data_IF_216192472864
#
_entry.id   IF_216192472864
#
_cell.length_a   1.000
_cell.length_b   1.000
_cell.length_c   1.000
_cell.angle_alpha   90.00
_cell.angle_beta   90.00
_cell.angle_gamma   90.00
#
_symmetry.space_group_name_H-M   'P 1'
#
loop_
_entity.id
_entity.type
_entity.pdbx_description
1 polymer ?
#
# COMPACT_ATOMS: atom_id res chain seq x y z
N UNK A 1 -5.22 -14.32 -4.18
CA UNK A 1 -4.75 -13.11 -3.17
C UNK A 1 -5.17 -12.04 -4.55
N UNK A 2 -5.79 -10.74 -3.78
CA UNK A 2 -5.99 -9.68 -4.37
C UNK A 2 -5.23 -8.52 -3.98
N UNK A 3 -4.62 -7.81 -4.84
CA UNK A 3 -3.28 -6.43 -4.99
C UNK A 3 -3.96 -5.41 -5.57
N UNK A 4 -4.38 -4.32 -4.41
CA UNK A 4 -4.34 -2.66 -5.01
C UNK A 4 -3.64 -1.92 -4.40
N UNK A 5 -2.88 -0.80 -5.07
CA UNK A 5 -2.56 0.15 -5.10
C UNK A 5 -3.26 1.35 -4.90
N UNK A 6 -2.71 2.11 -3.58
CA UNK A 6 -3.04 3.61 -3.31
C UNK A 6 -2.02 4.61 -3.70
N UNK A 7 -2.69 5.32 -4.67
CA UNK A 7 -1.49 6.00 -5.66
C UNK A 7 -1.85 7.62 -5.01
N UNK A 8 -0.56 8.41 -5.33
CA UNK A 8 -1.27 10.25 -5.14
C UNK A 8 0.07 10.85 -4.22
N UNK A 9 -0.33 12.22 -4.49
CA UNK A 9 0.76 13.18 -3.60
C UNK A 9 0.41 12.77 -1.87
N UNK A 10 1.47 13.32 -1.20
CA UNK A 10 1.75 13.51 0.04
C UNK A 10 0.29 14.27 0.50
N UNK A 11 -0.19 13.80 1.66
CA UNK A 11 -1.73 14.70 1.77
C UNK A 11 -2.71 14.83 1.72
N UNK A 12 -2.75 13.74 -0.13
CA UNK A 12 -4.13 13.71 -0.59
C UNK A 12 -4.61 12.79 0.30
N UNK A 13 -4.73 11.96 1.57
CA UNK A 13 -5.92 11.23 2.16
C UNK A 13 -5.25 9.79 2.06
N UNK A 14 -4.55 9.19 0.99
CA UNK A 14 -4.56 7.70 1.23
C UNK A 14 -3.92 7.33 2.32
N UNK A 15 -3.74 7.28 3.13
CA UNK A 15 -3.29 6.86 4.40
C UNK A 15 -4.67 6.59 5.47
N UNK A 16 -5.56 7.62 5.34
CA UNK A 16 -6.75 7.69 6.32
C UNK A 16 -8.01 6.86 5.14
N UNK A 17 -7.77 6.64 3.63
CA UNK A 17 -8.41 6.13 3.15
C UNK A 17 -7.89 4.33 3.69
N UNK A 18 -6.98 4.14 3.45
CA UNK A 18 -6.69 2.78 3.65
C UNK A 18 -6.89 1.92 5.02
N UNK A 19 -6.78 3.17 5.82
CA UNK A 19 -6.96 2.75 7.40
C UNK A 19 -8.83 2.69 7.37
N UNK A 20 -9.89 3.29 6.72
CA UNK A 20 -10.95 3.31 6.92
C UNK A 20 -11.46 1.89 5.98
N UNK A 21 -11.13 1.72 4.96
CA UNK A 21 -10.99 0.38 4.25
C UNK A 21 -10.58 -1.03 5.05
N UNK A 22 -9.85 -0.98 5.56
CA UNK A 22 -9.39 -2.08 6.23
C UNK A 22 -10.98 -2.94 7.81
N UNK A 23 -11.19 -2.10 8.05
CA UNK A 23 -12.56 -2.35 8.92
C UNK A 23 -13.51 -3.20 8.10
N UNK A 24 -13.81 -2.23 6.99
CA UNK A 24 -14.87 -2.13 6.20
C UNK A 24 -14.57 -3.89 5.40
N UNK A 25 -13.73 -4.44 4.71
CA UNK A 25 -13.07 -5.59 4.30
C UNK A 25 -13.04 -6.32 5.25
N UNK A 26 -12.64 -6.23 6.19
CA UNK A 26 -12.77 -7.43 7.60
C UNK A 26 -14.16 -7.61 8.09
N UNK A 27 -14.79 -6.37 8.05
CA UNK A 27 -16.42 -6.40 8.82
C UNK A 27 -17.27 -7.65 7.37
N UNK A 28 -16.76 -7.69 6.16
CA UNK A 28 -16.97 -8.56 5.13
C UNK A 28 -16.10 -9.64 5.37
N UNK A 29 -15.63 -10.47 6.01
CA UNK A 29 -14.99 -11.81 6.63
C UNK A 29 -13.81 -11.37 5.82
N UNK A 30 -13.08 -10.46 5.18
CA UNK A 30 -12.09 -10.51 4.42
C UNK A 30 -10.70 -10.02 4.98
N UNK A 31 -10.02 -10.95 5.07
CA UNK A 31 -8.21 -10.35 5.78
C UNK A 31 -7.28 -9.89 4.73
N UNK A 32 -7.13 -9.19 5.34
CA UNK A 32 -6.31 -8.19 4.49
C UNK A 32 -5.09 -7.23 5.70
N UNK A 33 -3.97 -7.72 4.32
CA UNK A 33 -2.68 -6.73 4.77
C UNK A 33 -2.34 -5.54 3.98
N UNK A 34 -1.19 -5.05 4.65
CA UNK A 34 -0.99 -3.60 4.61
C UNK A 34 0.51 -3.74 3.79
N UNK A 35 0.58 -2.99 2.48
CA UNK A 35 2.35 -2.84 2.07
C UNK A 35 2.12 -1.54 2.26
N UNK A 36 3.55 -0.61 3.05
CA UNK A 36 3.83 0.38 2.57
C UNK A 36 5.00 1.01 2.02
N UNK A 37 5.00 1.80 1.15
CA UNK A 37 6.56 2.57 0.85
C UNK A 37 6.62 3.42 1.93
N UNK A 38 7.86 4.09 3.01
CA UNK A 38 8.41 4.49 3.81
C UNK A 38 9.53 5.11 2.60
N UNK A 39 9.37 7.00 2.58
CA UNK A 39 9.91 6.92 1.98
C UNK A 39 11.37 8.05 3.03
N UNK A 40 11.39 7.39 4.55
CA UNK A 40 12.30 8.16 5.37
C UNK A 40 12.40 6.96 6.35
N UNK A 41 13.79 7.17 6.95
CA UNK A 41 13.55 6.08 7.82
C UNK A 41 13.00 5.97 8.71
N UNK A 42 12.11 4.39 9.49
CA UNK A 42 11.46 4.45 10.65
C UNK A 42 12.06 3.55 11.27
N UNK A 43 11.75 3.34 12.48
CA UNK A 43 12.24 2.67 13.50
C UNK A 43 10.67 1.71 14.19
N UNK A 44 10.21 0.19 14.57
CA UNK A 44 9.16 0.10 15.40
C UNK A 44 9.51 -0.60 16.52
N UNK A 45 10.87 -1.13 16.64
CA UNK A 45 11.42 -1.22 17.89
C UNK A 45 11.22 -0.09 18.88
N UNK A 46 11.51 -0.59 19.96
CA UNK A 46 11.95 0.38 21.31
C UNK A 46 13.38 0.19 21.67
N UNK A 47 14.33 1.53 21.92
CA UNK A 47 15.41 1.43 22.89
C UNK A 47 15.26 0.71 24.25
N UNK A 48 16.46 -0.15 24.43
CA UNK A 48 16.18 -1.05 25.41
C UNK A 48 15.92 -2.31 26.01
N UNK A 49 14.82 -2.99 24.62
CA UNK A 49 14.28 -4.23 24.63
C UNK A 49 15.26 -5.48 24.34
N UNK A 50 15.09 -6.16 24.17
CA UNK A 50 16.02 -7.21 23.74
C UNK A 50 16.41 -7.36 22.03
N UNK A 51 15.53 -7.44 21.94
CA UNK A 51 14.76 -7.06 20.19
C UNK A 51 15.86 -5.96 19.67
N UNK A 52 15.26 -4.76 19.84
CA UNK A 52 16.58 -3.40 19.55
C UNK A 52 18.15 -4.32 20.33
N UNK A 53 18.35 -4.82 20.94
CA UNK A 53 19.60 -4.90 21.40
C UNK A 53 20.47 -5.76 20.66
N UNK A 54 19.63 -6.87 19.76
CA UNK A 54 20.27 -7.44 19.27
C UNK A 54 20.83 -6.88 17.90
N UNK A 55 19.99 -6.22 17.78
CA UNK A 55 19.97 -5.27 16.22
C UNK A 55 21.53 -4.53 16.11
N UNK A 56 21.38 -3.68 17.47
CA UNK A 56 22.29 -2.98 17.62
C UNK A 56 23.50 -3.64 17.75
N UNK A 57 23.47 -5.05 18.01
CA UNK A 57 24.70 -6.20 18.31
C UNK A 57 25.19 -6.68 17.25
N UNK A 58 24.29 -6.29 16.02
CA UNK A 58 25.01 -6.29 14.40
C UNK A 58 24.59 -7.72 14.18
N UNK A 59 22.84 -8.07 14.49
CA UNK A 59 22.10 -8.89 13.94
C UNK A 59 20.96 -8.49 12.26
N UNK A 60 21.64 -9.30 11.53
CA UNK A 60 21.19 -9.02 10.05
C UNK A 60 19.86 -8.96 9.90
N UNK A 61 19.16 -10.43 10.73
CA UNK A 61 17.89 -9.87 11.23
C UNK A 61 17.20 -10.45 12.52
N UNK A 62 16.07 -10.17 13.00
CA UNK A 62 15.60 -10.43 14.17
C UNK A 62 14.28 -10.71 13.76
N UNK A 63 13.96 -11.90 14.41
CA UNK A 63 12.22 -12.58 14.33
C UNK A 63 11.87 -12.67 15.77
N UNK A 64 11.01 -12.05 16.54
CA UNK A 64 9.78 -12.22 17.80
C UNK A 64 8.84 -12.78 17.55
N UNK A 65 8.41 -13.49 18.06
CA UNK A 65 6.88 -14.20 18.22
C UNK A 65 6.66 -13.85 19.28
N UNK A 66 4.78 -13.79 19.90
CA UNK A 66 4.18 -14.48 20.88
C UNK A 66 3.07 -14.77 20.19
N UNK A 67 1.57 -15.54 21.37
CA UNK A 67 0.91 -16.22 21.09
C UNK A 67 -0.27 -14.62 20.05
N UNK A 68 0.06 -13.90 19.80
CA UNK A 68 -0.62 -12.98 19.48
C UNK A 68 0.39 -11.82 18.15
N UNK A 69 1.15 -12.45 18.23
CA UNK A 69 1.80 -11.15 17.50
C UNK A 69 3.14 -11.98 16.81
N UNK A 70 4.12 -11.64 15.57
CA UNK A 70 5.33 -11.64 15.16
C UNK A 70 5.71 -10.56 14.46
N UNK A 71 6.89 -9.91 15.11
CA UNK A 71 7.91 -9.07 14.41
C UNK A 71 8.90 -9.26 13.62
N UNK A 72 8.96 -9.02 12.35
CA UNK A 72 10.50 -9.37 11.40
C UNK A 72 10.83 -7.68 11.02
N UNK A 73 12.52 -7.80 11.50
CA UNK A 73 12.98 -6.43 11.44
C UNK A 73 14.25 -7.23 10.35
N UNK A 74 14.52 -6.60 9.65
CA UNK A 74 16.17 -7.07 9.22
C UNK A 74 16.50 -5.53 8.36
N UNK A 75 18.12 -5.56 8.99
CA UNK A 75 18.65 -4.64 8.72
C UNK A 75 19.77 -4.42 7.52
N UNK A 76 19.98 -4.04 6.21
CA UNK A 76 20.43 -4.37 5.45
C UNK A 76 21.77 -2.96 5.51
N UNK A 77 22.81 -4.21 5.23
CA UNK A 77 24.30 -3.72 5.35
C UNK A 77 24.54 -2.33 4.18
N UNK A 78 23.93 -2.33 3.39
CA UNK A 78 23.79 -1.23 2.48
C UNK A 78 22.60 -1.11 1.92
N UNK A 79 22.28 0.55 1.38
CA UNK A 79 20.49 0.73 1.12
C UNK A 79 20.55 -0.31 -0.06
N UNK A 80 18.80 -0.55 0.01
CA UNK A 80 18.61 -1.82 -0.48
C UNK A 80 17.25 -1.01 -1.14
N UNK A 81 17.33 -1.20 -2.34
CA UNK A 81 15.81 -0.78 -3.14
C UNK A 81 15.10 -1.75 -3.48
N UNK A 82 14.01 -1.99 -2.66
CA UNK A 82 12.75 -2.96 -2.68
C UNK A 82 11.52 -2.86 -3.39
N UNK A 83 11.42 -3.41 -4.63
CA UNK A 83 10.07 -3.44 -5.25
C UNK A 83 8.89 -4.01 -4.60
N UNK A 84 7.42 -3.79 -4.46
CA UNK A 84 6.39 -3.75 -4.26
C UNK A 84 6.11 -5.06 -4.23
N UNK A 85 6.84 -6.11 -5.33
CA UNK A 85 7.25 -7.20 -6.01
C UNK A 85 7.55 -8.15 -4.45
N UNK A 86 8.91 -7.53 -4.46
CA UNK A 86 9.97 -7.99 -2.67
C UNK A 86 8.98 -8.14 -1.49
N UNK A 87 8.50 -7.15 -1.52
CA UNK A 87 7.32 -7.44 0.11
C UNK A 87 6.15 -7.70 -0.16
N UNK A 88 5.74 -8.23 -1.16
CA UNK A 88 4.19 -9.05 -1.47
C UNK A 88 4.49 -10.22 -1.30
N UNK A 89 6.22 -10.91 -1.31
CA UNK A 89 6.47 -12.22 -1.31
C UNK A 89 6.53 -12.61 0.26
N UNK A 90 6.79 -11.15 0.95
CA UNK A 90 7.46 -11.23 2.55
C UNK A 90 6.03 -11.42 3.47
N UNK A 91 4.60 -11.67 2.40
CA UNK A 91 3.43 -11.57 3.56
C UNK A 91 3.04 -12.66 3.46
N UNK A 92 2.08 -12.99 4.75
CA UNK A 92 1.56 -13.90 4.69
C UNK A 92 0.53 -14.42 3.43
N UNK A 93 0.66 -15.53 3.18
CA UNK A 93 -0.16 -16.01 1.95
C UNK A 93 -2.00 -16.44 2.13
N UNK A 94 -2.25 -16.27 3.42
CA UNK A 94 -3.42 -16.26 3.53
C UNK A 94 -4.39 -15.52 3.43
N UNK A 95 -3.86 -14.24 2.72
CA UNK A 95 -5.06 -12.80 3.12
C UNK A 95 -5.57 -12.85 1.69
N UNK A 96 -6.87 -12.51 1.63
CA UNK A 96 -7.73 -11.92 0.58
C UNK A 96 -7.43 -10.63 -0.28
N UNK A 97 -7.06 -9.42 0.61
CA UNK A 97 -6.70 -8.69 0.01
C UNK A 97 -5.10 -7.92 0.87
N UNK A 98 -4.52 -6.69 -0.59
CA UNK A 98 -3.13 -6.49 -0.06
C UNK A 98 -3.45 -5.37 -0.29
N UNK A 99 -3.38 -4.23 0.39
CA UNK A 99 -3.49 -2.88 0.21
C UNK A 99 -2.08 -2.33 0.06
N UNK A 100 -1.64 -1.66 -0.65
CA UNK A 100 -0.30 -1.15 -1.19
C UNK A 100 -0.23 0.33 -0.94
N UNK A 101 0.15 0.95 -0.48
CA UNK A 101 0.27 2.24 -0.26
C UNK A 101 1.39 2.89 -0.59
N UNK A 102 1.55 4.01 -1.30
CA UNK A 102 2.90 4.13 -2.15
C UNK A 102 3.18 3.62 -3.45
N UNK A 103 4.50 3.08 -3.60
CA UNK A 103 5.14 2.41 -5.04
C UNK A 103 4.26 3.03 -6.36
N UNK A 104 4.35 4.33 -6.19
CA UNK A 104 2.98 5.32 -7.39
C UNK A 104 3.78 4.46 -9.00
N UNK A 105 4.58 4.11 -8.94
CA UNK A 105 5.58 3.96 -10.09
C UNK A 105 5.33 2.44 -10.70
N UNK A 106 4.68 1.36 -9.69
CA UNK A 106 4.86 0.00 -10.11
C UNK A 106 4.18 -0.10 -10.69
N UNK A 107 4.12 -1.10 -11.29
CA UNK A 107 2.80 -2.07 -12.65
C UNK A 107 1.33 -2.37 -11.90
N UNK A 108 1.19 -2.33 -10.25
CA UNK A 108 0.25 -2.80 -9.98
C UNK A 108 -1.04 -1.75 -10.20
N UNK A 109 -2.25 -2.25 -10.60
CA UNK A 109 -3.36 -1.58 -10.43
C UNK A 109 -3.65 -0.88 -9.36
N UNK A 110 -3.97 0.58 -9.63
CA UNK A 110 -4.10 1.42 -8.35
C UNK A 110 -5.39 2.01 -8.61
N UNK A 111 -5.99 2.77 -7.22
CA UNK A 111 -7.06 3.50 -7.08
C UNK A 111 -5.94 4.91 -7.23
N UNK A 112 -5.99 6.01 -7.80
CA UNK A 112 -5.23 7.39 -7.47
C UNK A 112 -6.37 7.88 -6.76
N UNK A 113 -5.85 8.25 -5.27
CA UNK A 113 -6.50 9.37 -3.87
C UNK A 113 -6.25 11.34 -4.34
N UNK A 114 -7.07 11.40 -4.94
CA UNK A 114 -6.78 13.13 -4.88
C UNK A 114 -7.33 13.58 -4.22
N UNK A 115 -7.59 14.53 -3.73
CA UNK A 115 -8.23 15.90 -2.68
C UNK A 115 -8.29 16.80 -3.52
N UNK A 116 -9.10 18.21 -3.41
CA UNK A 116 -9.66 19.09 -3.92
C UNK A 116 -8.25 19.92 -2.19
N UNK A 117 -7.72 21.24 -3.19
CA UNK A 117 -6.62 21.89 -2.06
C UNK A 117 -7.61 22.55 -1.36
N UNK A 118 -6.75 23.40 -0.27
CA UNK A 118 -7.66 24.01 0.69
C UNK A 118 -7.37 25.59 -0.08
N UNK A 119 -8.43 26.07 -0.01
CA UNK A 119 -8.39 27.49 -0.07
C UNK A 119 -7.23 28.49 -0.40
N UNK A 120 -7.14 28.43 -1.54
CA UNK A 120 -5.58 29.68 -1.85
C UNK A 120 -4.26 28.72 -1.88
N UNK A 121 -4.39 27.31 -1.86
CA UNK A 121 -3.67 26.31 -2.31
C UNK A 121 -3.73 26.00 -3.64
N UNK A 122 -2.37 25.39 -3.87
CA UNK A 122 -2.75 24.78 -5.70
C UNK A 122 -2.74 23.51 -5.55
N UNK A 123 -3.53 23.44 -6.51
CA UNK A 123 -4.07 21.82 -6.71
C UNK A 123 -3.07 21.02 -7.22
N UNK A 124 -2.83 20.20 -6.57
CA UNK A 124 -1.49 18.66 -7.24
C UNK A 124 -1.95 18.34 -8.47
N UNK A 125 -1.14 18.30 -8.76
CA UNK A 125 -1.21 17.45 -9.96
C UNK A 125 -1.86 15.69 -10.11
N UNK A 126 -2.85 15.24 -11.07
CA UNK A 126 -2.75 13.94 -11.69
C UNK A 126 -2.03 13.06 -11.71
N UNK A 127 -2.01 11.32 -11.72
CA UNK A 127 -0.89 10.93 -12.70
C UNK A 127 -2.18 9.90 -13.95
N UNK A 128 -3.28 10.11 -13.72
CA UNK A 128 -4.42 9.25 -14.59
C UNK A 128 -4.61 9.00 -15.76
N UNK A 129 -3.92 10.63 -15.90
CA UNK A 129 -3.88 10.23 -17.65
C UNK A 129 -2.55 10.15 -18.47
N UNK A 130 -1.44 9.76 -17.55
CA UNK A 130 0.04 9.19 -18.18
C UNK A 130 -0.12 7.82 -17.75
N UNK A 131 -0.52 7.27 -16.75
CA UNK A 131 -0.65 5.91 -16.25
C UNK A 131 -1.70 4.95 -16.45
N UNK A 132 -0.92 4.46 -16.83
CA UNK A 132 -2.01 3.16 -17.62
C UNK A 132 -3.04 2.26 -16.46
N UNK A 133 -2.02 2.36 -15.26
CA UNK A 133 -2.22 1.46 -14.01
C UNK A 133 -3.30 1.78 -12.91
N UNK A 134 -3.47 3.14 -13.63
CA UNK A 134 -4.62 3.64 -12.71
C UNK A 134 -5.82 3.53 -13.09
N UNK A 135 -6.83 3.01 -12.42
CA UNK A 135 -8.11 2.17 -12.55
C UNK A 135 -9.46 2.96 -12.21
N UNK A 136 -9.01 3.60 -11.16
CA UNK A 136 -10.00 4.80 -10.70
C UNK A 136 -9.85 5.59 -9.71
N UNK A 137 -10.51 6.83 -9.53
CA UNK A 137 -9.77 7.95 -8.64
C UNK A 137 -10.47 7.99 -7.95
N UNK A 138 -10.47 7.87 -6.45
CA UNK A 138 -10.53 8.42 -5.10
C UNK A 138 -10.79 9.86 -5.09
N UNK A 139 -11.50 10.39 -4.51
CA UNK A 139 -11.94 11.92 -4.46
C UNK A 139 -13.23 12.38 -3.77
N UNK A 140 -12.60 13.69 -3.11
CA UNK A 140 -13.58 14.51 -2.50
C UNK A 140 -14.51 15.41 -3.33
N UNK A 141 -14.17 15.55 -4.69
CA UNK A 141 -14.18 16.84 -5.26
C UNK A 141 -14.04 16.34 -7.09
N UNK A 142 -15.29 15.32 -7.25
CA UNK A 142 -14.58 15.15 -8.42
C UNK A 142 -15.09 16.21 -9.63
N UNK A 143 -16.20 17.14 -9.39
CA UNK A 143 -16.09 18.30 -10.34
C UNK A 143 -14.71 19.11 -10.26
N UNK A 144 -13.34 18.62 -9.43
CA UNK A 144 -12.54 19.85 -9.44
C UNK A 144 -11.51 18.86 -9.94
N UNK A 145 -11.16 17.76 -10.60
CA UNK A 145 -10.24 17.27 -10.88
C UNK A 145 -9.06 18.19 -11.76
N UNK A 146 -8.09 18.03 -11.68
CA UNK A 146 -7.40 19.30 -12.64
C UNK A 146 -7.42 18.34 -14.33
N UNK A 147 -8.47 17.56 -14.35
CA UNK A 147 -7.88 16.32 -15.97
C UNK A 147 -9.46 16.04 -15.66
N UNK A 148 -10.26 15.98 -17.15
CA UNK A 148 -11.35 15.14 -16.71
C UNK A 148 -10.65 13.38 -17.73
N UNK A 149 -11.79 12.95 -16.70
CA UNK A 149 -11.55 10.98 -16.98
C UNK A 149 -12.87 10.60 -17.56
N UNK A 150 -12.49 9.14 -17.79
CA UNK A 150 -13.71 8.33 -18.33
C UNK A 150 -13.43 7.11 -16.86
N UNK A 151 -12.59 7.64 -16.01
CA UNK A 151 -12.42 6.33 -14.97
C UNK A 151 -13.35 6.41 -13.59
N UNK A 152 -13.67 5.30 -13.13
CA UNK A 152 -14.66 5.33 -12.19
C UNK A 152 -14.00 6.42 -11.01
N UNK A 153 -14.89 7.20 -11.08
CA UNK A 153 -14.83 8.43 -9.37
C UNK A 153 -15.68 7.31 -8.39
N UNK A 154 -14.70 7.40 -7.16
CA UNK A 154 -14.82 6.67 -5.68
C UNK A 154 -15.07 8.00 -5.13
N UNK A 155 -16.02 7.96 -3.85
CA UNK A 155 -15.94 9.06 -2.91
C UNK A 155 -14.98 8.70 -1.47
N UNK A 156 -14.13 9.74 -1.25
CA UNK A 156 -13.13 9.25 -0.34
C UNK A 156 -13.92 9.56 1.30
N UNK A 157 -15.03 9.77 1.14
CA UNK A 157 -15.74 10.13 2.68
C UNK A 157 -16.80 9.07 2.12
N UNK A 158 -16.77 8.11 1.38
CA UNK A 158 -17.14 6.50 1.54
C UNK A 158 -17.02 5.81 1.41
N UNK A 159 -16.04 5.09 2.35
CA UNK A 159 -15.09 3.62 2.71
C UNK A 159 -15.63 2.51 2.08
N UNK A 160 -16.87 2.34 2.77
CA UNK A 160 -17.61 1.78 2.27
C UNK A 160 -18.13 1.40 0.89
N UNK A 161 -18.16 2.22 0.75
CA UNK A 161 -18.59 1.93 -1.26
C UNK A 161 -17.33 1.86 -1.88
N UNK A 162 -16.42 2.37 -1.36
CA UNK A 162 -14.82 2.11 -2.40
C UNK A 162 -14.82 0.53 -1.92
N UNK A 163 -14.90 -0.18 -0.75
CA UNK A 163 -14.83 -1.57 -1.01
C UNK A 163 -16.06 -1.94 -1.94
N UNK A 164 -16.91 -2.00 -1.68
CA UNK A 164 -18.00 -2.58 -2.32
C UNK A 164 -17.79 -2.25 -3.79
N UNK A 165 -17.22 -1.10 -4.40
CA UNK A 165 -16.28 -1.21 -5.86
C UNK A 165 -15.30 -2.12 -6.15
N UNK A 166 -14.69 -2.29 -5.04
CA UNK A 166 -12.88 -2.80 -5.21
C UNK A 166 -13.35 -4.59 -4.72
N UNK A 167 -14.57 -5.05 -4.46
CA UNK A 167 -15.12 -6.80 -4.41
C UNK A 167 -15.71 -6.48 -5.78
N UNK A 168 -16.69 -5.91 -6.46
CA UNK A 168 -17.24 -6.55 -7.53
C UNK A 168 -16.40 -6.06 -8.38
N UNK A 169 -15.31 -5.12 -8.83
CA UNK A 169 -13.96 -5.66 -9.84
C UNK A 169 -12.85 -6.23 -9.65
N UNK A 170 -13.13 -7.49 -8.30
CA UNK A 170 -12.18 -7.85 -7.55
C UNK A 170 -11.59 -8.68 -8.55
N UNK A 171 -11.80 -8.99 -9.67
CA UNK A 171 -11.09 -10.22 -10.26
C UNK A 171 -9.89 -9.54 -11.73
N UNK A 172 -10.27 -8.45 -11.34
CA UNK A 172 -9.05 -7.70 -11.83
C UNK A 172 -8.08 -7.47 -10.99
N UNK A 173 -7.74 -7.33 -9.85
CA UNK A 173 -7.27 -7.16 -9.01
C UNK A 173 -6.35 -8.20 -8.44
N UNK A 174 -6.60 -10.19 -9.46
CA UNK A 174 -5.86 -11.12 -8.63
C UNK A 174 -4.29 -11.00 -9.12
N UNK A 175 -3.43 -11.25 -8.14
CA UNK A 175 -2.20 -11.62 -8.22
C UNK A 175 -1.47 -12.37 -8.92
N UNK A 176 -0.84 -11.95 -9.59
CA UNK A 176 -0.24 -13.63 -10.81
C UNK A 176 1.28 -12.98 -10.21
N UNK A 177 1.83 -14.65 -9.40
CA UNK A 177 3.07 -15.15 -9.20
C UNK A 177 3.54 -15.28 -10.06
N UNK A 178 3.04 -15.82 -10.80
CA UNK A 178 4.23 -16.36 -12.07
C UNK A 178 4.74 -14.84 -13.05
N UNK A 179 3.84 -14.15 -13.05
CA UNK A 179 4.56 -13.11 -13.48
C UNK A 179 5.45 -12.31 -13.07
N UNK A 180 4.88 -12.08 -11.57
CA UNK A 180 6.15 -11.51 -10.66
C UNK A 180 6.73 -11.93 -9.97
N UNK A 181 6.78 -13.05 -9.61
CA UNK A 181 7.41 -14.09 -8.54
C UNK A 181 8.70 -14.62 -9.02
N UNK A 182 8.87 -14.43 -10.56
CA UNK A 182 10.52 -14.90 -10.74
C UNK A 182 11.45 -14.28 -9.84
N UNK A 183 11.41 -13.12 -9.34
CA UNK A 183 12.02 -12.67 -8.53
C UNK A 183 11.94 -13.43 -7.10
N UNK A 184 12.84 -14.60 -7.22
CA UNK A 184 13.28 -15.27 -5.41
C UNK A 184 13.94 -13.99 -4.90
N UNK A 185 13.98 -13.55 -3.63
CA UNK A 185 14.56 -13.02 -2.74
C UNK A 185 15.82 -13.10 -2.90
N UNK A 186 16.35 -11.73 -3.62
CA UNK A 186 17.67 -12.26 -4.01
C UNK A 186 18.40 -11.72 -2.30
N UNK A 187 19.34 -13.22 -2.37
CA UNK A 187 20.00 -12.85 -0.91
C UNK A 187 20.53 -12.06 -0.99
N UNK A 188 20.83 -10.59 -0.76
CA UNK A 188 22.09 -9.73 -0.59
C UNK A 188 23.26 -10.37 -0.91
N UNK A 189 24.12 -10.24 -2.02
CA UNK A 189 25.30 -10.13 -1.91
C UNK A 189 26.48 -9.32 -0.61
#
# INVERSE_FOLDING_TARGET
MKVVGFAGFSGSGKTTLVEQLIPELRLRGLRVSVVKHAHHSFDIDHPGKDTYRHREAGAFEVVAASDKRLMLVREFEQPATLSVHHLLAELYQGVDWVLVEGFKDSDLLKVEVWRAPEPGQVAKPVRYPEDDFVVAVATDAAASLPQPTQLPLLDLNQPAQVVDWLIEYGHRFEYNWELHGGLVPCAPQ
#
